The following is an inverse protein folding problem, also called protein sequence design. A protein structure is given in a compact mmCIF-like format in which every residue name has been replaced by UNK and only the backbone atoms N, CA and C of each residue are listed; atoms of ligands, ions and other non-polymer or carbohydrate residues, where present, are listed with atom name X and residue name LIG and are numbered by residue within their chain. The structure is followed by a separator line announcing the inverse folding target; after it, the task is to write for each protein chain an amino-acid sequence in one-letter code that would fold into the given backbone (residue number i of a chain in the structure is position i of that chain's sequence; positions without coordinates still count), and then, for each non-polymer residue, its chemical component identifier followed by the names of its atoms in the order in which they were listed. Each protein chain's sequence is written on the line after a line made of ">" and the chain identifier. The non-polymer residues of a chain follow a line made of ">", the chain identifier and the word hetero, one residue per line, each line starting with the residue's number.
data_IF_379142359258
#
_entry.id   IF_379142359258
#
_cell.length_a   1.000
_cell.length_b   1.000
_cell.length_c   1.000
_cell.angle_alpha   90.00
_cell.angle_beta   90.00
_cell.angle_gamma   90.00
#
_symmetry.space_group_name_H-M   'P 1'
#
loop_
_entity.id
_entity.type
_entity.pdbx_description
1 polymer ?
#
# COMPACT_ATOMS: atom_id res chain seq x y z
N UNK A 1 22.94 1.73 -4.93
CA UNK A 1 22.28 3.52 -4.56
C UNK A 1 23.29 4.64 -5.49
N UNK A 2 22.91 5.41 -6.26
CA UNK A 2 23.42 6.54 -6.99
C UNK A 2 24.20 7.72 -5.93
N UNK A 3 25.52 7.67 -5.55
CA UNK A 3 26.03 8.62 -4.82
C UNK A 3 25.50 9.98 -4.31
N UNK A 4 24.02 10.36 -4.70
CA UNK A 4 23.26 11.88 -4.75
C UNK A 4 23.14 11.92 -3.02
N UNK A 5 22.86 11.27 -2.54
CA UNK A 5 22.24 11.71 -0.99
C UNK A 5 23.40 11.25 -0.40
N UNK A 6 22.75 12.43 0.67
CA UNK A 6 23.74 12.69 2.32
C UNK A 6 24.07 11.29 2.65
N UNK A 7 25.22 11.66 3.58
CA UNK A 7 25.65 10.15 4.22
C UNK A 7 24.58 9.42 5.21
N UNK A 8 24.05 11.04 6.35
CA UNK A 8 23.06 10.04 7.42
C UNK A 8 21.30 9.79 6.63
N UNK A 9 21.35 10.06 5.28
CA UNK A 9 20.33 9.59 4.72
C UNK A 9 20.59 7.90 4.01
N UNK A 10 21.58 7.54 4.14
CA UNK A 10 22.12 6.48 3.40
C UNK A 10 22.22 5.19 4.88
N UNK A 11 22.76 5.87 5.85
CA UNK A 11 23.04 4.97 7.11
C UNK A 11 21.59 4.86 7.81
N UNK A 12 20.36 5.56 7.63
CA UNK A 12 19.20 5.49 8.22
C UNK A 12 18.53 4.46 7.30
N UNK A 13 18.77 3.49 6.22
CA UNK A 13 18.45 2.14 5.25
C UNK A 13 19.60 1.37 5.22
N UNK A 14 18.95 0.12 6.42
CA UNK A 14 19.88 -0.77 6.21
C UNK A 14 19.32 -2.06 5.25
N UNK A 15 20.43 -2.74 4.87
CA UNK A 15 19.96 -3.81 4.16
C UNK A 15 19.69 -4.92 5.29
N UNK A 16 18.58 -5.62 5.10
CA UNK A 16 18.19 -7.05 5.56
C UNK A 16 19.62 -7.91 5.46
N UNK A 17 19.55 -8.22 6.62
CA UNK A 17 20.69 -9.24 7.13
C UNK A 17 19.84 -9.98 8.25
N UNK A 18 19.37 -11.14 7.52
CA UNK A 18 18.66 -12.47 8.28
C UNK A 18 19.81 -13.12 9.07
N UNK A 19 19.75 -13.17 10.27
CA UNK A 19 20.45 -14.32 11.08
C UNK A 19 20.68 -15.48 10.45
N UNK A 20 19.79 -15.91 9.61
CA UNK A 20 20.44 -17.36 9.02
C UNK A 20 20.38 -17.51 7.52
N UNK A 21 20.64 -18.20 6.48
CA UNK A 21 20.29 -18.03 4.79
C UNK A 21 18.87 -18.61 4.44
N UNK A 22 18.21 -17.51 4.17
CA UNK A 22 16.58 -17.56 3.77
C UNK A 22 16.60 -17.51 2.38
N UNK A 23 15.56 -17.99 1.85
CA UNK A 23 15.35 -17.77 0.19
C UNK A 23 15.29 -16.40 0.22
N UNK A 24 14.86 -15.35 1.00
CA UNK A 24 14.32 -14.39 0.81
C UNK A 24 15.40 -13.20 0.72
N UNK A 25 16.81 -13.62 1.38
CA UNK A 25 17.75 -13.18 1.93
C UNK A 25 18.30 -12.61 0.07
N UNK A 26 18.43 -12.74 -1.07
CA UNK A 26 18.60 -12.44 -2.26
C UNK A 26 17.84 -11.65 -2.92
N UNK A 27 16.40 -11.18 -2.12
CA UNK A 27 15.51 -10.31 -2.60
C UNK A 27 15.59 -8.56 -2.47
N UNK A 28 17.01 -8.59 -2.17
CA UNK A 28 17.29 -6.84 -1.59
C UNK A 28 16.56 -6.08 -1.18
N UNK A 29 16.25 -6.72 -0.39
CA UNK A 29 15.43 -6.09 1.02
C UNK A 29 15.84 -5.06 2.02
N UNK A 30 15.00 -4.44 3.06
CA UNK A 30 15.37 -3.21 3.65
C UNK A 30 15.18 -3.97 4.65
N UNK A 31 15.80 -3.59 5.95
CA UNK A 31 15.55 -3.62 7.43
C UNK A 31 13.99 -2.91 7.80
N UNK A 32 13.12 -3.08 7.88
CA UNK A 32 11.59 -2.42 8.59
C UNK A 32 11.71 -2.61 9.93
N UNK A 33 12.15 -1.53 10.23
CA UNK A 33 12.36 -1.31 12.15
C UNK A 33 10.83 -1.23 12.54
N UNK A 34 10.48 -1.87 13.89
CA UNK A 34 9.41 -1.67 14.51
C UNK A 34 9.46 -0.17 15.06
N UNK A 35 7.80 0.59 15.28
CA UNK A 35 7.70 1.56 15.83
C UNK A 35 6.57 1.51 16.84
N UNK A 36 6.77 2.32 17.84
CA UNK A 36 5.79 2.29 18.67
C UNK A 36 5.09 3.69 18.72
N UNK A 37 4.61 4.29 17.75
CA UNK A 37 4.44 5.43 17.24
C UNK A 37 3.89 5.35 16.06
N UNK A 38 2.59 6.13 15.62
CA UNK A 38 2.72 6.33 14.02
C UNK A 38 3.57 7.12 13.09
N UNK A 39 3.75 8.48 14.12
CA UNK A 39 4.61 9.40 14.04
C UNK A 39 6.15 8.82 13.70
N UNK A 40 6.70 7.67 14.40
CA UNK A 40 7.36 6.68 14.03
C UNK A 40 7.48 5.75 12.76
N UNK A 41 6.54 5.53 12.49
CA UNK A 41 6.12 4.74 11.15
C UNK A 41 6.33 5.70 10.05
N UNK A 42 6.09 6.71 10.08
CA UNK A 42 5.98 7.81 8.83
C UNK A 42 7.52 8.48 8.57
N UNK A 43 8.62 7.79 9.85
CA UNK A 43 9.78 8.32 9.73
C UNK A 43 10.23 7.72 8.71
N UNK A 44 11.30 8.45 7.77
CA UNK A 44 11.89 8.37 6.47
C UNK A 44 12.47 6.93 6.46
N UNK A 45 13.38 6.13 7.55
CA UNK A 45 13.82 5.02 7.96
C UNK A 45 12.64 3.47 7.25
N UNK A 46 11.68 4.47 8.11
CA UNK A 46 10.76 3.02 7.97
C UNK A 46 10.13 3.10 6.95
N UNK A 47 9.21 4.85 6.66
CA UNK A 47 8.44 4.73 5.24
C UNK A 47 9.04 4.27 4.00
N UNK A 48 10.54 4.67 3.87
CA UNK A 48 11.28 4.12 2.86
C UNK A 48 11.69 2.72 2.49
N UNK A 49 11.79 2.09 4.09
CA UNK A 49 12.02 0.56 4.01
C UNK A 49 10.65 0.11 3.28
N UNK A 50 9.47 0.16 3.93
CA UNK A 50 8.49 -0.53 3.43
C UNK A 50 7.92 -0.19 2.08
N UNK A 51 8.38 1.19 1.99
CA UNK A 51 7.72 1.28 0.43
C UNK A 51 8.55 0.29 -0.52
N UNK A 52 9.94 0.47 -0.76
CA UNK A 52 10.82 -0.30 -1.24
C UNK A 52 10.52 -2.09 -0.90
N UNK A 53 10.52 -2.78 -0.36
CA UNK A 53 10.31 -4.12 0.04
C UNK A 53 9.04 -4.15 -0.92
N UNK A 54 7.70 -3.24 -0.53
CA UNK A 54 7.01 -3.34 -1.64
C UNK A 54 6.96 -3.31 -3.06
N UNK A 55 8.09 -3.03 -3.70
CA UNK A 55 8.46 -3.14 -5.25
C UNK A 55 8.46 -4.47 -5.34
N UNK A 56 7.89 -4.76 -6.97
CA UNK A 56 8.45 -6.02 -7.44
C UNK A 56 9.83 -5.73 -7.94
N UNK A 57 10.50 -7.54 -7.43
CA UNK A 57 11.93 -7.73 -7.97
C UNK A 57 12.72 -6.89 -9.63
N UNK A 58 11.14 -6.99 -10.07
CA UNK A 58 11.82 -6.41 -11.67
C UNK A 58 11.71 -4.84 -11.64
N UNK A 59 11.53 -4.25 -10.58
CA UNK A 59 11.77 -2.38 -10.33
C UNK A 59 12.77 -2.51 -9.83
N UNK A 60 13.33 -3.45 -8.81
CA UNK A 60 14.37 -2.77 -7.62
C UNK A 60 16.06 -3.81 -8.50
N UNK A 61 15.85 -4.66 -9.57
CA UNK A 61 17.00 -5.13 -10.37
C UNK A 61 17.04 -4.02 -11.64
N UNK A 62 16.72 -3.41 -11.94
CA UNK A 62 16.71 -1.99 -12.98
C UNK A 62 18.11 -1.52 -13.19
N UNK A 63 18.71 -1.94 -13.85
CA UNK A 63 20.20 -1.38 -14.19
C UNK A 63 19.82 0.54 -14.21
N UNK A 64 19.09 1.03 -15.75
CA UNK A 64 19.06 2.02 -15.63
C UNK A 64 17.96 3.02 -14.77
N UNK A 65 18.50 3.97 -14.68
CA UNK A 65 17.59 5.17 -13.71
C UNK A 65 16.19 5.33 -14.82
N UNK A 66 16.17 6.32 -15.63
CA UNK A 66 15.41 5.84 -16.65
C UNK A 66 13.96 4.85 -17.06
N UNK A 67 14.64 3.78 -16.84
CA UNK A 67 13.76 2.66 -17.27
C UNK A 67 12.89 2.19 -15.44
N UNK A 68 13.55 2.51 -14.53
CA UNK A 68 13.71 2.55 -13.21
C UNK A 68 11.96 3.40 -12.77
N UNK A 69 13.00 5.31 -13.21
CA UNK A 69 11.72 5.84 -13.09
C UNK A 69 10.11 5.53 -14.06
N UNK A 70 9.92 4.78 -15.26
CA UNK A 70 9.23 4.51 -15.91
C UNK A 70 8.41 3.24 -15.16
N UNK A 71 8.73 2.22 -14.91
CA UNK A 71 8.24 0.97 -14.10
C UNK A 71 7.54 1.28 -13.20
N UNK A 72 8.57 2.34 -12.00
CA UNK A 72 7.65 2.92 -10.65
C UNK A 72 6.13 3.34 -10.80
N UNK A 73 6.21 4.44 -11.94
CA UNK A 73 5.25 5.10 -12.43
C UNK A 73 3.92 4.10 -12.65
N UNK A 74 4.33 3.49 -13.43
CA UNK A 74 3.24 2.21 -13.96
C UNK A 74 2.80 1.60 -13.06
N UNK A 75 3.80 1.15 -11.95
CA UNK A 75 3.41 -0.24 -11.09
C UNK A 75 2.83 0.56 -10.24
N UNK A 76 2.71 1.88 -9.85
CA UNK A 76 2.11 2.51 -8.34
C UNK A 76 0.58 3.10 -9.87
N UNK A 77 0.52 3.27 -11.13
CA UNK A 77 -0.86 4.09 -11.63
C UNK A 77 -1.79 2.61 -11.46
N UNK A 78 -0.78 1.15 -11.97
CA UNK A 78 -1.71 0.14 -11.96
C UNK A 78 -2.12 -0.55 -10.57
N UNK A 79 -1.47 -0.01 -9.73
CA UNK A 79 -1.82 -0.88 -8.40
C UNK A 79 -2.96 0.46 -7.73
N UNK A 80 -2.86 1.76 -7.47
CA UNK A 80 -4.22 2.14 -7.71
C UNK A 80 -5.29 2.15 -8.24
N UNK A 81 -5.36 2.10 -9.86
CA UNK A 81 -6.39 1.59 -10.09
C UNK A 81 -7.22 -0.15 -9.70
N UNK A 82 -6.42 -1.01 -9.77
CA UNK A 82 -6.69 -2.37 -9.06
C UNK A 82 -7.37 -2.13 -7.98
N UNK A 83 -6.79 -1.02 -6.86
CA UNK A 83 -7.32 -0.92 -5.99
C UNK A 83 -8.83 -0.10 -5.63
N UNK A 84 -9.06 0.61 -6.59
CA UNK A 84 -10.36 1.57 -6.91
C UNK A 84 -11.23 0.55 -7.57
N UNK A 85 -10.58 -0.65 -8.38
CA UNK A 85 -11.74 -1.52 -9.01
C UNK A 85 -12.03 -2.23 -8.02
N UNK A 86 -11.18 -2.83 -7.00
CA UNK A 86 -11.61 -4.03 -6.23
C UNK A 86 -12.86 -3.10 -5.09
N UNK A 87 -12.31 -2.13 -4.43
CA UNK A 87 -13.48 -1.28 -3.70
C UNK A 87 -15.08 -1.21 -4.50
N UNK A 88 -14.87 -0.47 -5.84
CA UNK A 88 -16.04 -0.66 -6.54
C UNK A 88 -17.06 -2.18 -6.91
N UNK A 89 -16.13 -2.75 -6.92
CA UNK A 89 -16.50 -4.38 -6.79
C UNK A 89 -17.36 -4.88 -5.67
N UNK A 90 -16.56 -4.63 -4.53
CA UNK A 90 -16.97 -4.89 -3.39
C UNK A 90 -18.51 -4.37 -2.96
N UNK A 91 -18.06 -2.90 -3.21
CA UNK A 91 -19.52 -2.34 -3.04
C UNK A 91 -20.55 -2.57 -4.39
N UNK A 92 -20.42 -3.51 -5.11
CA UNK A 92 -21.43 -3.79 -6.61
C UNK A 92 -21.89 -5.09 -5.66
N UNK A 93 -21.20 -6.24 -5.17
CA UNK A 93 -21.50 -6.97 -4.78
C UNK A 93 -22.31 -7.47 -3.52
N UNK A 94 -22.17 -6.03 -2.51
CA UNK A 94 -22.59 -6.13 -1.30
C UNK A 94 -24.18 -5.48 -1.74
N UNK A 95 -24.47 -4.63 -2.53
CA UNK A 95 -25.47 -4.11 -3.17
C UNK A 95 -26.09 -5.63 -3.98
N UNK A 96 -26.12 -6.43 -5.12
CA UNK A 96 -26.53 -7.15 -5.17
C UNK A 96 -27.31 -8.33 -4.88
N UNK A 97 -25.93 -8.61 -3.27
CA UNK A 97 -26.36 -9.62 -2.37
C UNK A 97 -27.78 -8.68 -1.71
N UNK A 98 -27.35 -7.95 -0.97
CA UNK A 98 -28.82 -7.03 -0.56
C UNK A 98 -30.07 -7.41 -1.58
N UNK A 99 -29.95 -6.88 -2.63
CA UNK A 99 -30.94 -7.22 -3.75
C UNK A 99 -31.26 -8.27 -4.10
N UNK A 100 -30.74 -9.51 -4.20
CA UNK A 100 -31.10 -11.00 -4.07
C UNK A 100 -32.34 -11.49 -2.38
N UNK A 101 -31.41 -10.43 -1.47
CA UNK A 101 -32.43 -11.16 -0.32
C UNK A 101 -33.35 -10.43 -0.29
N UNK A 102 -35.10 -11.37 -0.83
CA UNK A 102 -35.47 -10.47 -0.22
C UNK A 102 -36.36 -10.35 1.25
N UNK A 103 -35.73 -9.85 2.18
CA UNK A 103 -36.29 -9.47 3.29
C UNK A 103 -36.36 -7.69 3.27
N UNK A 104 -37.23 -7.50 3.46
CA UNK A 104 -37.53 -5.78 3.66
C UNK A 104 -37.12 -5.39 5.13
N UNK A 105 -36.72 -6.03 5.92
CA UNK A 105 -35.76 -5.27 7.17
C UNK A 105 -34.20 -4.99 6.83
N UNK A 106 -33.95 -6.23 5.87
CA UNK A 106 -32.20 -5.63 5.42
C UNK A 106 -31.66 -4.40 5.15
N UNK A 107 -33.09 -4.55 3.70
CA UNK A 107 -33.12 -3.44 2.38
C UNK A 107 -33.18 -2.13 3.23
N UNK A 108 -34.14 -2.05 4.13
CA UNK A 108 -34.58 -0.79 5.44
C UNK A 108 -32.61 -0.28 6.32
N UNK A 109 -32.63 -1.34 7.00
CA UNK A 109 -31.47 -0.47 7.73
C UNK A 109 -30.20 -0.68 6.69
N UNK A 110 -30.08 -1.40 5.73
CA UNK A 110 -29.12 -0.34 4.45
C UNK A 110 -29.54 0.91 4.02
N UNK A 111 -30.64 1.22 3.92
CA UNK A 111 -30.64 2.95 3.69
C UNK A 111 -30.81 3.59 4.67
N UNK A 112 -31.15 3.26 6.00
CA UNK A 112 -31.07 3.85 6.88
C UNK A 112 -29.69 4.38 7.21
N UNK A 113 -28.29 3.31 6.74
CA UNK A 113 -26.83 3.32 7.64
C UNK A 113 -26.66 4.21 6.03
N UNK A 114 -26.45 3.90 4.99
CA UNK A 114 -26.45 5.22 3.79
C UNK A 114 -26.80 6.70 4.09
N UNK A 115 -27.79 6.49 4.57
CA UNK A 115 -28.77 8.04 5.15
C UNK A 115 -27.46 8.46 6.07
N UNK A 116 -27.33 8.34 6.89
CA UNK A 116 -26.79 8.36 8.09
C UNK A 116 -25.19 9.09 7.73
N UNK A 117 -24.54 7.99 6.75
CA UNK A 117 -22.93 7.88 6.39
C UNK A 117 -23.30 9.68 5.83
N UNK A 118 -24.66 10.07 4.96
CA UNK A 118 -24.31 11.22 3.71
C UNK A 118 -24.48 12.52 5.04
N UNK A 119 -25.39 12.21 5.53
CA UNK A 119 -25.30 12.97 6.79
C UNK A 119 -24.14 13.53 7.55
N UNK A 120 -23.05 12.51 8.15
CA UNK A 120 -22.09 12.92 8.62
C UNK A 120 -21.25 13.35 7.61
N UNK A 121 -20.71 13.21 6.75
CA UNK A 121 -20.19 13.82 5.14
C UNK A 121 -20.39 15.05 5.00
N UNK A 122 -21.79 15.25 4.77
CA UNK A 122 -22.13 16.66 4.94
C UNK A 122 -21.86 17.58 6.01
N UNK A 123 -21.96 17.28 7.05
CA UNK A 123 -21.46 17.96 8.14
C UNK A 123 -20.32 18.70 8.46
N UNK A 124 -18.97 18.02 7.73
CA UNK A 124 -17.60 18.09 7.58
C UNK A 124 -17.08 19.13 6.49
#
# INVERSE_FOLDING_TARGET
>A
MHNDAPVYLCELVCPYQPTRTLRSANNNMLQVKRTRTKAGDCSFAIAAASLWNNLPTVIKTCDNLTSYKRLLKTFFFVSHISVIRHEHYIFLLDYLVILSIHNSALIYWYYCYVIIMIIIILQF
#
